data_IF_001209622416
#
_entry.id   IF_001209622416
#
_cell.length_a   1.000
_cell.length_b   1.000
_cell.length_c   1.000
_cell.angle_alpha   90.00
_cell.angle_beta   90.00
_cell.angle_gamma   90.00
#
_symmetry.space_group_name_H-M   'P 1'
#
loop_
_entity.id
_entity.type
_entity.pdbx_description
1 polymer ?
#
# COMPACT_ATOMS: atom_id res chain seq x y z
N UNK A 1 -61.93 10.37 57.29
CA UNK A 1 -61.28 10.87 56.41
C UNK A 1 -60.27 10.01 56.10
N UNK A 2 -60.86 8.88 55.85
CA UNK A 2 -59.96 7.65 55.14
C UNK A 2 -60.54 6.82 53.97
N UNK A 3 -62.03 7.24 53.40
CA UNK A 3 -62.18 6.45 52.77
C UNK A 3 -61.37 6.74 51.38
N UNK A 4 -61.74 7.99 51.37
CA UNK A 4 -61.13 8.77 50.09
C UNK A 4 -59.82 8.37 49.56
N UNK A 5 -59.01 7.91 50.36
CA UNK A 5 -57.70 7.35 49.49
C UNK A 5 -57.61 6.20 49.19
N UNK A 6 -58.44 5.38 49.61
CA UNK A 6 -58.33 3.83 49.39
C UNK A 6 -58.18 3.52 48.26
N UNK A 7 -59.63 4.22 47.43
CA UNK A 7 -60.12 4.57 46.17
C UNK A 7 -59.35 4.85 45.04
N UNK A 8 -58.37 5.56 45.70
CA UNK A 8 -57.32 7.16 44.67
C UNK A 8 -56.70 5.42 44.02
N UNK A 9 -55.90 4.81 45.06
CA UNK A 9 -54.50 4.14 45.06
C UNK A 9 -54.88 3.01 43.84
N UNK A 10 -55.84 1.81 44.17
CA UNK A 10 -57.14 1.27 43.44
C UNK A 10 -56.89 1.55 41.89
N UNK A 11 -57.46 2.49 41.77
CA UNK A 11 -57.69 3.39 40.19
C UNK A 11 -56.04 3.66 39.43
N UNK A 12 -55.48 3.61 40.12
CA UNK A 12 -53.50 4.04 39.38
C UNK A 12 -53.25 3.00 39.06
N UNK A 13 -53.39 1.60 39.91
CA UNK A 13 -53.03 0.22 39.63
C UNK A 13 -53.66 -0.21 38.55
N UNK A 14 -54.64 0.44 38.08
CA UNK A 14 -55.07 -0.56 37.10
C UNK A 14 -54.89 0.37 35.39
N UNK A 15 -53.71 0.97 35.61
CA UNK A 15 -53.51 2.03 33.83
C UNK A 15 -52.03 1.51 33.64
N UNK A 16 -51.16 0.31 34.01
CA UNK A 16 -49.90 -0.22 34.29
C UNK A 16 -49.94 -0.65 32.18
N UNK A 17 -49.70 0.25 31.59
CA UNK A 17 -49.76 -0.47 29.90
C UNK A 17 -48.99 -1.70 29.98
N UNK A 18 -49.49 -2.87 29.51
CA UNK A 18 -48.90 -4.37 29.04
C UNK A 18 -47.54 -3.79 28.29
N UNK A 19 -46.30 -4.31 29.02
CA UNK A 19 -45.28 -4.18 27.98
C UNK A 19 -45.64 -5.28 26.85
N UNK A 20 -45.59 -4.78 25.15
CA UNK A 20 -45.48 -6.20 24.17
C UNK A 20 -44.67 -7.18 24.56
N UNK A 21 -45.23 -8.14 25.00
CA UNK A 21 -44.29 -9.31 24.80
C UNK A 21 -43.20 -9.26 23.61
N UNK A 22 -41.77 -9.32 23.71
CA UNK A 22 -40.70 -9.61 23.35
C UNK A 22 -40.56 -10.93 22.61
N UNK A 23 -41.30 -11.17 21.45
CA UNK A 23 -41.20 -12.01 20.61
C UNK A 23 -39.35 -12.47 20.61
N UNK A 24 -38.95 -13.39 21.28
CA UNK A 24 -37.86 -13.96 21.47
C UNK A 24 -37.95 -14.50 19.99
N UNK A 25 -37.24 -14.24 18.81
CA UNK A 25 -37.08 -14.56 17.12
C UNK A 25 -36.37 -16.01 17.40
N UNK A 26 -37.05 -17.13 16.67
CA UNK A 26 -35.99 -18.54 16.82
C UNK A 26 -34.92 -18.55 16.45
N UNK A 27 -34.17 -19.28 16.74
CA UNK A 27 -32.59 -19.32 16.49
C UNK A 27 -32.52 -19.62 14.90
N UNK A 28 -33.69 -19.70 14.18
CA UNK A 28 -33.65 -20.39 12.86
C UNK A 28 -33.44 -18.77 11.69
N UNK A 29 -33.83 -17.86 12.74
CA UNK A 29 -33.83 -16.32 11.47
C UNK A 29 -32.32 -15.33 11.58
N UNK A 30 -31.37 -15.74 12.47
CA UNK A 30 -30.42 -15.59 12.73
C UNK A 30 -29.35 -16.13 11.60
N UNK A 31 -29.66 -17.10 11.11
CA UNK A 31 -28.65 -18.16 10.45
C UNK A 31 -28.90 -17.08 8.71
N UNK A 32 -29.75 -16.61 8.29
CA UNK A 32 -29.45 -15.93 6.81
C UNK A 32 -29.38 -15.00 6.52
N UNK A 33 -28.56 -14.15 8.11
CA UNK A 33 -27.82 -12.63 7.79
C UNK A 33 -26.80 -12.80 7.33
N UNK A 34 -25.62 -14.10 7.54
CA UNK A 34 -24.48 -14.52 6.97
C UNK A 34 -24.70 -15.08 5.62
N UNK A 35 -25.46 -15.17 4.82
CA UNK A 35 -25.42 -15.45 3.60
C UNK A 35 -24.25 -14.32 2.48
N UNK A 36 -22.84 -14.56 2.75
CA UNK A 36 -22.17 -14.08 1.83
C UNK A 36 -21.87 -14.07 0.38
N UNK A 37 -22.61 -13.20 -0.30
CA UNK A 37 -22.53 -12.91 -1.73
C UNK A 37 -21.82 -13.53 -2.42
N UNK A 38 -22.78 -14.70 -2.97
CA UNK A 38 -21.70 -15.45 -4.05
C UNK A 38 -20.78 -14.62 -5.16
N UNK A 39 -20.89 -13.19 -5.28
CA UNK A 39 -19.71 -12.52 -5.84
C UNK A 39 -18.82 -11.83 -5.17
N UNK A 40 -18.56 -12.46 -3.74
CA UNK A 40 -17.67 -12.00 -3.01
C UNK A 40 -16.66 -13.12 -3.22
N UNK A 41 -16.76 -14.00 -3.27
CA UNK A 41 -15.86 -15.33 -3.80
C UNK A 41 -15.32 -14.87 -4.88
N UNK A 42 -15.96 -14.85 -5.88
CA UNK A 42 -15.46 -14.58 -7.12
C UNK A 42 -14.45 -13.82 -7.57
N UNK A 43 -14.89 -12.52 -6.62
CA UNK A 43 -13.81 -11.28 -6.64
C UNK A 43 -12.58 -11.52 -6.04
N UNK A 44 -12.68 -12.14 -4.67
CA UNK A 44 -11.84 -12.82 -4.31
C UNK A 44 -10.61 -13.53 -4.81
N UNK A 45 -11.27 -14.48 -5.32
CA UNK A 45 -10.19 -15.37 -6.38
C UNK A 45 -9.58 -14.61 -7.33
N UNK A 46 -10.37 -14.06 -8.12
CA UNK A 46 -9.92 -13.40 -9.25
C UNK A 46 -8.77 -12.39 -8.72
N UNK A 47 -9.46 -11.68 -7.72
CA UNK A 47 -8.19 -10.45 -6.94
C UNK A 47 -6.78 -11.76 -6.48
N UNK A 48 -6.73 -12.57 -6.10
CA UNK A 48 -5.99 -13.61 -5.57
C UNK A 48 -5.04 -14.46 -6.71
N UNK A 49 -6.06 -14.84 -7.65
CA UNK A 49 -5.15 -15.07 -8.89
C UNK A 49 -4.36 -13.86 -9.60
N UNK A 50 -4.89 -12.88 -10.15
CA UNK A 50 -3.83 -11.38 -10.24
C UNK A 50 -3.07 -11.21 -9.52
N UNK A 51 -3.02 -11.31 -8.16
CA UNK A 51 -2.03 -10.61 -7.24
C UNK A 51 -1.10 -12.18 -7.26
N UNK A 52 -1.95 -13.17 -7.19
CA UNK A 52 -0.53 -14.56 -7.55
C UNK A 52 0.10 -14.46 -8.51
N UNK A 53 0.13 -14.28 -9.76
CA UNK A 53 0.49 -14.00 -11.08
C UNK A 53 1.75 -13.13 -11.26
N UNK A 54 1.00 -11.73 -10.23
CA UNK A 54 1.98 -10.60 -10.17
C UNK A 54 3.21 -10.55 -8.88
N UNK A 55 3.13 -11.89 -8.39
CA UNK A 55 4.12 -12.37 -7.00
C UNK A 55 4.91 -13.25 -7.61
N UNK A 56 4.97 -14.35 -8.72
CA UNK A 56 5.93 -15.38 -9.50
C UNK A 56 6.73 -14.55 -10.82
N UNK A 57 7.52 -13.51 -10.49
CA UNK A 57 8.47 -13.41 -11.44
C UNK A 57 9.95 -14.11 -11.19
N UNK A 58 10.34 -15.30 -12.01
CA UNK A 58 11.78 -15.53 -12.03
C UNK A 58 12.78 -14.15 -11.28
N UNK A 59 13.01 -13.65 -10.02
CA UNK A 59 13.76 -12.43 -10.09
C UNK A 59 14.83 -11.95 -10.84
N UNK A 60 15.18 -13.14 -12.02
CA UNK A 60 15.91 -12.46 -13.00
C UNK A 60 16.07 -11.58 -14.44
N UNK A 61 14.33 -11.61 -14.35
CA UNK A 61 14.03 -11.22 -15.45
C UNK A 61 13.23 -10.25 -15.34
N UNK A 62 12.83 -9.86 -14.03
CA UNK A 62 11.97 -8.50 -13.45
C UNK A 62 12.91 -7.17 -13.92
N UNK A 63 14.27 -7.29 -14.89
CA UNK A 63 14.95 -6.27 -14.62
C UNK A 63 15.05 -6.22 -16.27
N UNK A 64 14.81 -6.87 -16.79
CA UNK A 64 15.05 -7.55 -18.47
C UNK A 64 14.24 -6.48 -19.36
N UNK A 65 14.85 -5.76 -20.06
CA UNK A 65 14.07 -4.95 -20.88
C UNK A 65 12.90 -5.81 -21.81
N UNK A 66 11.77 -4.70 -21.84
CA UNK A 66 10.52 -5.33 -23.04
C UNK A 66 11.53 -4.96 -25.01
N UNK A 67 11.31 -5.96 -25.15
CA UNK A 67 11.71 -6.10 -26.67
C UNK A 67 10.72 -5.04 -27.00
N UNK A 68 11.19 -4.02 -28.28
CA UNK A 68 10.11 -3.31 -29.42
C UNK A 68 9.51 -2.19 -28.68
N UNK A 69 9.87 -1.68 -27.56
CA UNK A 69 9.66 -0.48 -27.02
C UNK A 69 10.20 0.84 -27.03
N UNK A 70 11.35 0.48 -26.90
CA UNK A 70 12.59 1.33 -27.09
C UNK A 70 13.21 2.00 -25.65
N UNK A 71 14.52 2.22 -25.39
CA UNK A 71 15.12 2.35 -24.43
C UNK A 71 14.77 3.17 -23.26
N UNK A 72 13.98 4.14 -23.66
CA UNK A 72 12.86 5.56 -22.66
C UNK A 72 12.18 5.16 -22.37
N UNK A 73 11.00 3.95 -23.22
CA UNK A 73 10.02 3.63 -22.36
C UNK A 73 9.99 2.18 -21.47
N UNK A 74 11.18 1.52 -21.55
CA UNK A 74 11.52 0.59 -20.42
C UNK A 74 11.92 1.45 -19.48
N UNK A 75 12.84 2.28 -19.44
CA UNK A 75 13.20 3.17 -18.05
C UNK A 75 11.63 4.07 -17.70
N UNK A 76 10.91 4.36 -18.39
CA UNK A 76 9.80 4.66 -17.26
C UNK A 76 8.90 3.74 -17.25
N UNK A 77 8.73 2.76 -17.67
CA UNK A 77 8.42 1.14 -17.05
C UNK A 77 8.88 0.86 -16.15
N UNK A 78 9.83 0.69 -15.64
CA UNK A 78 10.70 -0.07 -14.75
C UNK A 78 10.42 0.20 -13.51
N UNK A 79 10.00 1.65 -12.79
CA UNK A 79 9.85 1.19 -11.58
C UNK A 79 8.47 0.95 -11.17
N UNK A 80 7.21 0.30 -12.18
CA UNK A 80 6.10 -0.20 -12.51
C UNK A 80 6.31 -1.88 -12.51
N UNK A 81 7.29 -2.16 -13.20
CA UNK A 81 7.88 -3.43 -13.75
C UNK A 81 8.29 -4.11 -12.98
N UNK A 82 9.34 -3.37 -11.89
CA UNK A 82 10.00 -3.67 -10.26
C UNK A 82 9.57 -3.73 -9.43
N UNK A 83 8.68 -5.48 -8.81
CA UNK A 83 8.19 -5.11 -7.57
C UNK A 83 8.12 -4.11 -6.53
N UNK A 84 9.59 -4.41 -6.36
CA UNK A 84 9.97 -3.61 -4.86
C UNK A 84 10.19 -2.20 -4.98
N UNK A 85 10.00 -1.94 -6.31
CA UNK A 85 10.14 -0.39 -6.57
C UNK A 85 9.13 0.44 -6.96
N UNK A 86 7.59 -0.71 -7.42
CA UNK A 86 6.36 -0.64 -7.23
C UNK A 86 5.94 -0.20 -5.74
N UNK A 87 6.08 -1.05 -4.71
CA UNK A 87 5.39 -0.88 -3.49
C UNK A 87 6.61 0.03 -2.80
N UNK A 88 7.77 0.32 -2.67
CA UNK A 88 8.59 1.58 -2.22
C UNK A 88 7.71 2.99 -2.89
N UNK A 89 7.61 2.76 -4.28
CA UNK A 89 6.78 4.20 -4.39
C UNK A 89 5.48 4.58 -4.15
N UNK A 90 4.61 3.45 -4.68
CA UNK A 90 3.22 3.45 -3.67
C UNK A 90 3.10 3.95 -2.31
N UNK A 91 3.53 2.82 -1.76
CA UNK A 91 3.31 3.23 -0.47
C UNK A 91 4.06 4.77 0.19
N UNK A 92 5.12 5.50 -0.43
CA UNK A 92 5.66 6.19 0.08
C UNK A 92 5.21 7.64 -0.83
N UNK A 93 3.91 7.65 -1.32
CA UNK A 93 2.82 8.35 -2.94
C UNK A 93 1.72 8.64 -1.49
N UNK A 94 1.52 7.41 -0.91
CA UNK A 94 0.44 7.28 0.14
C UNK A 94 0.45 8.37 1.17
N UNK A 95 1.76 7.81 1.67
CA UNK A 95 2.36 8.41 3.07
C UNK A 95 2.64 10.01 2.94
N UNK A 96 2.97 10.43 1.64
CA UNK A 96 3.66 11.79 1.27
C UNK A 96 1.70 12.91 1.09
N UNK A 97 0.67 11.91 0.67
CA UNK A 97 -0.37 12.97 -0.14
C UNK A 97 -1.33 12.90 1.45
N UNK A 98 -0.81 11.99 2.39
CA UNK A 98 -1.58 11.88 3.83
C UNK A 98 -1.34 12.97 4.92
N UNK A 99 -0.10 13.78 4.37
CA UNK A 99 0.74 15.03 5.20
C UNK A 99 -0.18 16.12 5.01
N UNK A 100 0.01 17.25 5.11
CA UNK A 100 -0.05 18.53 5.17
C UNK A 100 0.97 19.27 3.88
N UNK A 101 -0.16 19.97 2.42
CA UNK A 101 0.23 20.18 1.56
C UNK A 101 2.18 20.40 1.39
N UNK A 102 2.34 21.46 2.50
CA UNK A 102 3.58 22.13 2.43
C UNK A 102 4.66 20.66 2.78
N UNK A 103 4.15 20.13 4.09
CA UNK A 103 5.34 19.01 4.26
C UNK A 103 5.26 18.22 3.18
N UNK A 104 4.55 17.36 2.44
CA UNK A 104 4.26 16.88 1.48
C UNK A 104 5.55 17.59 0.16
N UNK A 105 4.96 18.48 -0.11
CA UNK A 105 6.11 19.28 -0.97
C UNK A 105 7.40 19.18 -0.68
N UNK A 106 8.26 19.57 0.97
CA UNK A 106 9.13 19.25 1.31
C UNK A 106 9.97 18.02 1.10
N UNK A 107 8.89 17.29 1.47
CA UNK A 107 9.49 15.56 1.15
C UNK A 107 9.21 15.49 0.08
N UNK A 108 8.72 15.40 -0.94
CA UNK A 108 8.38 15.38 -2.07
C UNK A 108 9.80 15.84 -3.00
N UNK A 109 10.22 16.90 -2.79
CA UNK A 109 11.54 17.45 -3.33
C UNK A 109 12.72 16.23 -2.95
N UNK A 110 12.56 16.19 -1.45
CA UNK A 110 13.50 15.55 -0.99
C UNK A 110 13.91 14.29 -1.36
N UNK A 111 12.62 13.52 -2.09
CA UNK A 111 12.66 12.31 -2.81
C UNK A 111 13.56 12.82 -4.25
N UNK A 112 12.69 13.34 -4.76
CA UNK A 112 13.21 14.06 -6.14
C UNK A 112 14.60 14.65 -6.27
N UNK A 113 15.38 14.85 -5.50
CA UNK A 113 16.63 15.26 -5.35
C UNK A 113 17.64 14.34 -4.97
N UNK A 114 17.10 13.13 -3.94
CA UNK A 114 17.87 11.99 -3.41
C UNK A 114 17.42 11.01 -4.61
N UNK A 115 16.98 11.01 -5.47
CA UNK A 115 16.34 9.86 -6.57
C UNK A 115 17.21 10.11 -7.66
N UNK A 116 17.19 11.44 -8.27
CA UNK A 116 18.49 12.03 -9.28
C UNK A 116 19.72 11.86 -9.03
N UNK A 117 20.37 11.85 -7.47
CA UNK A 117 21.66 11.67 -6.77
C UNK A 117 21.89 9.65 -7.08
N UNK A 118 20.52 9.54 -6.72
CA UNK A 118 21.02 7.90 -7.05
C UNK A 118 21.22 7.39 -8.24
N UNK A 119 20.40 7.36 -9.31
CA UNK A 119 20.54 7.81 -10.72
C UNK A 119 22.14 8.10 -10.95
N UNK A 120 22.60 9.35 -10.67
CA UNK A 120 23.61 9.07 -10.93
C UNK A 120 24.89 9.05 -10.52
N UNK A 121 24.20 8.05 -9.10
CA UNK A 121 25.45 7.07 -8.53
C UNK A 121 25.12 5.98 -9.15
N UNK A 122 24.44 5.68 -10.01
CA UNK A 122 24.73 4.62 -10.83
C UNK A 122 25.97 3.94 -11.23
N UNK A 123 26.32 5.28 -11.67
CA UNK A 123 27.84 4.95 -12.81
C UNK A 123 29.08 4.72 -11.48
N UNK A 124 28.78 4.24 -10.18
CA UNK A 124 29.81 3.61 -9.25
C UNK A 124 29.68 2.34 -8.85
N UNK A 125 28.66 1.79 -9.76
CA UNK A 125 28.37 0.23 -9.60
C UNK A 125 27.97 -0.20 -8.40
N UNK A 126 27.48 0.53 -7.22
CA UNK A 126 26.83 -0.20 -6.71
C UNK A 126 25.07 -0.20 -6.67
N UNK A 127 24.99 -1.94 -5.99
CA UNK A 127 23.73 -2.23 -6.25
C UNK A 127 23.18 -2.23 -4.36
N UNK A 128 22.31 -1.78 -4.79
CA UNK A 128 21.31 -1.60 -3.70
C UNK A 128 20.20 -3.18 -3.32
N UNK A 129 20.65 -3.94 -2.38
CA UNK A 129 19.62 -4.81 -2.22
C UNK A 129 18.19 -4.49 -1.97
N UNK A 130 17.11 -5.55 -2.52
CA UNK A 130 15.47 -5.38 -3.11
C UNK A 130 14.78 -5.56 -1.78
N UNK A 131 15.75 -5.92 -0.32
CA UNK A 131 15.47 -6.32 1.21
C UNK A 131 15.41 -4.24 1.88
N UNK A 132 16.24 -4.21 1.05
CA UNK A 132 16.35 -2.34 1.77
C UNK A 132 15.32 -1.53 1.32
N UNK A 133 14.68 -2.04 -0.03
CA UNK A 133 13.45 -0.84 -0.70
C UNK A 133 12.44 -1.65 -0.39
N UNK A 134 12.17 -3.11 0.01
CA UNK A 134 11.07 -3.81 0.78
C UNK A 134 10.49 -3.13 2.05
N UNK A 135 12.17 -3.32 2.50
CA UNK A 135 11.93 -2.69 4.18
C UNK A 135 11.26 -0.99 4.37
N UNK A 136 11.96 0.05 3.67
CA UNK A 136 11.12 1.01 3.33
C UNK A 136 9.80 1.27 2.45
N UNK A 137 9.48 0.36 1.88
CA UNK A 137 7.54 -0.16 1.27
C UNK A 137 7.25 -0.40 3.02
N UNK A 138 7.65 -1.53 3.21
CA UNK A 138 6.95 -2.08 4.63
C UNK A 138 6.77 -0.85 5.19
N UNK A 139 7.61 -0.21 5.92
CA UNK A 139 7.70 1.28 6.72
C UNK A 139 6.85 2.48 6.75
N UNK A 140 6.72 2.29 4.95
CA UNK A 140 5.85 3.71 4.78
C UNK A 140 4.72 3.35 4.54
N UNK A 141 4.09 1.90 4.37
CA UNK A 141 2.99 1.55 4.20
C UNK A 141 2.32 1.05 5.51
N UNK A 142 2.96 0.93 6.64
CA UNK A 142 2.83 0.89 8.35
C UNK A 142 2.64 1.83 8.68
N UNK A 143 3.54 3.56 8.37
CA UNK A 143 3.13 4.40 9.06
C UNK A 143 1.40 5.51 8.28
N UNK A 144 1.35 4.86 7.12
CA UNK A 144 -0.22 5.25 6.11
C UNK A 144 -1.32 4.44 7.51
N UNK A 145 -0.82 2.93 7.70
CA UNK A 145 -2.05 2.23 8.14
C UNK A 145 -2.25 2.92 9.82
N UNK A 146 -1.22 2.99 9.81
CA UNK A 146 -1.28 3.32 11.46
C UNK A 146 -1.59 5.10 11.47
N UNK A 147 -1.60 5.61 10.44
CA UNK A 147 -2.30 7.06 9.97
C UNK A 147 -1.31 8.30 11.17
N UNK A 148 -0.19 7.90 11.48
CA UNK A 148 0.72 8.53 11.72
C UNK A 148 1.24 9.56 11.29
N UNK A 149 0.62 11.03 11.21
CA UNK A 149 0.74 11.92 10.14
C UNK A 149 1.91 13.15 11.07
N UNK A 150 2.08 12.81 11.93
CA UNK A 150 2.94 14.10 12.84
C UNK A 150 4.33 13.81 12.69
N UNK A 151 4.65 12.64 12.20
CA UNK A 151 6.18 12.59 12.19
C UNK A 151 6.75 13.06 10.50
N UNK A 152 6.50 14.41 10.55
CA UNK A 152 7.35 15.01 8.82
C UNK A 152 8.84 14.84 8.92
N UNK A 153 9.81 14.80 10.14
CA UNK A 153 10.62 14.34 9.61
C UNK A 153 11.38 13.02 9.32
N UNK A 154 10.13 11.77 9.91
CA UNK A 154 10.05 10.49 9.26
C UNK A 154 9.90 10.06 7.91
N UNK A 155 8.70 11.21 7.74
CA UNK A 155 8.16 11.28 6.36
C UNK A 155 9.36 11.91 5.20
N UNK A 156 10.36 12.63 5.61
CA UNK A 156 11.35 13.11 5.26
C UNK A 156 12.36 12.33 5.02
N UNK A 157 12.85 11.86 5.91
CA UNK A 157 13.73 10.70 6.31
C UNK A 157 13.63 9.27 4.65
N UNK A 158 12.25 8.82 5.34
CA UNK A 158 11.89 7.92 4.50
C UNK A 158 12.14 8.05 2.88
N UNK A 159 11.29 9.35 2.43
CA UNK A 159 11.45 9.53 1.23
C UNK A 159 12.90 10.12 0.61
N UNK A 160 13.65 10.58 1.26
CA UNK A 160 15.02 10.76 0.95
C UNK A 160 16.01 9.34 0.48
N UNK A 161 15.57 8.68 1.46
CA UNK A 161 16.38 6.83 1.66
C UNK A 161 15.91 6.60 0.18
N UNK A 162 14.25 6.29 0.08
CA UNK A 162 13.71 5.75 -1.07
C UNK A 162 14.36 6.37 -2.15
N UNK A 163 13.82 7.44 -1.93
CA UNK A 163 14.39 8.27 -3.25
C UNK A 163 16.02 7.62 -4.00
N UNK A 164 16.83 8.19 -2.97
CA UNK A 164 18.28 7.51 -3.15
C UNK A 164 18.48 5.30 -3.56
N UNK A 165 17.88 5.14 -2.66
CA UNK A 165 17.97 4.03 -3.15
C UNK A 165 17.25 3.09 -4.06
N UNK A 166 16.13 4.09 -4.78
CA UNK A 166 15.59 3.75 -6.05
C UNK A 166 16.30 3.74 -7.21
N UNK A 167 17.11 5.31 -7.04
CA UNK A 167 17.86 6.05 -8.54
C UNK A 167 19.22 4.75 -8.25
N UNK A 168 19.73 4.18 -6.82
CA UNK A 168 21.21 3.22 -7.04
C UNK A 168 20.82 2.27 -7.70
N UNK A 169 19.25 1.80 -7.51
CA UNK A 169 19.17 0.14 -8.13
C UNK A 169 18.27 0.38 -9.44
N UNK A 170 18.41 1.72 -9.64
CA UNK A 170 17.83 1.60 -11.71
C UNK A 170 18.84 1.58 -12.13
N UNK A 171 20.19 1.07 -12.21
CA UNK A 171 21.49 0.79 -13.26
C UNK A 171 20.96 -0.42 -14.20
N UNK A 172 20.25 0.39 -15.71
CA UNK A 172 19.95 -0.31 -16.97
C UNK A 172 20.60 -1.92 -17.27
N UNK A 173 20.30 -2.68 -17.28
CA UNK A 173 20.93 -3.79 -17.35
C UNK A 173 20.69 -4.34 -19.24
N UNK A 174 22.10 -4.62 -19.87
CA UNK A 174 21.81 -5.21 -21.11
C UNK A 174 21.28 -3.67 -22.45
N UNK A 175 21.77 -2.60 -21.51
CA UNK A 175 21.23 -1.67 -22.51
C UNK A 175 22.80 -1.05 -23.37
N UNK A 176 23.10 -0.45 -24.48
CA UNK A 176 24.08 0.22 -24.95
C UNK A 176 24.44 1.16 -24.12
N UNK A 177 26.14 1.39 -23.80
CA UNK A 177 26.24 2.45 -23.27
C UNK A 177 25.98 4.04 -23.51
N UNK A 178 25.70 3.92 -25.25
CA UNK A 178 25.31 5.07 -25.22
C UNK A 178 23.83 5.39 -25.42
N UNK A 179 22.95 4.58 -24.97
CA UNK A 179 21.71 4.63 -24.49
C UNK A 179 21.16 4.76 -23.17
N UNK A 180 22.24 4.29 -22.27
CA UNK A 180 22.11 4.22 -20.97
C UNK A 180 21.61 5.56 -20.53
N UNK A 181 21.89 6.99 -20.49
CA UNK A 181 21.34 7.75 -20.29
C UNK A 181 19.61 7.92 -20.38
N UNK A 182 19.06 8.05 -21.72
CA UNK A 182 17.75 7.35 -22.20
C UNK A 182 17.19 6.71 -20.68
N UNK A 183 17.90 5.50 -20.98
CA UNK A 183 16.70 4.94 -19.76
C UNK A 183 16.54 5.71 -18.40
N UNK A 184 17.78 5.74 -18.02
CA UNK A 184 17.99 6.69 -16.80
C UNK A 184 17.04 7.76 -16.64
N UNK A 185 17.01 8.63 -18.47
CA UNK A 185 15.55 9.72 -17.69
C UNK A 185 14.34 8.77 -17.91
N UNK A 186 14.19 7.95 -18.65
CA UNK A 186 13.22 7.56 -18.48
C UNK A 186 12.64 7.17 -17.20
N UNK A 187 13.34 5.84 -16.31
CA UNK A 187 13.22 5.73 -15.31
C UNK A 187 12.90 6.86 -14.10
N UNK A 188 13.66 8.13 -14.46
CA UNK A 188 13.54 9.35 -13.40
C UNK A 188 11.93 10.09 -13.63
N UNK A 189 12.03 9.99 -15.21
CA UNK A 189 10.01 10.57 -15.54
C UNK A 189 9.14 9.32 -14.25
N UNK A 190 9.52 8.60 -14.95
CA UNK A 190 8.41 7.22 -14.66
C UNK A 190 8.10 7.57 -13.00
N UNK A 191 9.22 7.62 -12.26
CA UNK A 191 9.13 7.03 -10.56
C UNK A 191 8.82 8.82 -10.38
N UNK A 192 9.16 9.75 -10.91
CA UNK A 192 8.56 11.22 -10.28
C UNK A 192 7.07 10.79 -10.51
N UNK A 193 6.89 10.58 -11.70
CA UNK A 193 5.28 10.93 -12.23
C UNK A 193 4.50 10.10 -11.29
N UNK A 194 4.79 8.43 -10.78
CA UNK A 194 4.29 7.64 -10.27
C UNK A 194 4.04 8.05 -8.66
N UNK A 195 5.20 9.09 -8.47
CA UNK A 195 4.98 9.16 -6.74
C UNK A 195 4.42 10.06 -7.01
N UNK A 196 4.23 11.04 -8.11
CA UNK A 196 3.29 12.67 -7.70
C UNK A 196 1.88 12.27 -8.29
N UNK A 197 1.30 11.13 -9.23
CA UNK A 197 0.18 10.50 -9.26
C UNK A 197 -0.57 9.85 -8.18
N UNK A 198 0.38 8.71 -6.94
CA UNK A 198 -0.13 8.46 -5.64
C UNK A 198 -0.40 9.42 -4.91
N UNK A 199 0.80 10.29 -4.87
CA UNK A 199 0.77 11.27 -3.63
C UNK A 199 -0.52 12.79 -3.94
N UNK A 200 -0.58 12.83 -5.29
CA UNK A 200 -1.84 13.62 -5.40
C UNK A 200 -3.38 12.93 -5.56
N UNK A 201 -3.30 11.59 -5.75
CA UNK A 201 -4.46 10.97 -5.78
C UNK A 201 -4.76 10.55 -4.20
N UNK A 202 -3.96 10.51 -3.16
CA UNK A 202 -4.01 10.23 -2.02
C UNK A 202 -3.97 11.86 -1.42
N UNK A 203 -3.47 12.57 -1.45
CA UNK A 203 -3.78 14.34 -1.11
C UNK A 203 -5.16 14.87 -1.48
N UNK A 204 -5.90 14.46 -2.27
CA UNK A 204 -7.62 14.76 -2.23
C UNK A 204 -8.74 13.41 -2.12
N UNK A 205 -8.03 12.62 -1.52
CA UNK A 205 -8.95 11.70 -0.38
C UNK A 205 -9.33 12.13 0.93
N UNK A 206 -10.24 13.39 1.41
CA UNK A 206 -9.74 13.66 2.88
C UNK A 206 -11.30 13.57 3.08
N UNK A 207 -12.42 12.78 2.70
CA UNK A 207 -13.64 12.58 3.30
C UNK A 207 -12.94 10.82 4.37
N UNK A 208 -13.75 10.59 5.43
CA UNK A 208 -13.70 9.98 6.52
C UNK A 208 -13.77 8.31 5.59
N UNK A 209 -14.01 8.32 4.99
CA UNK A 209 -14.76 6.74 4.26
C UNK A 209 -13.26 6.53 3.21
N UNK A 210 -12.65 7.57 2.43
CA UNK A 210 -11.65 7.61 1.58
C UNK A 210 -10.00 7.36 3.08
N UNK A 211 -9.92 7.82 4.10
CA UNK A 211 -8.79 7.96 4.53
C UNK A 211 -8.77 6.21 4.90
N UNK A 212 -9.79 5.69 5.41
CA UNK A 212 -10.26 4.13 5.72
C UNK A 212 -9.67 3.49 4.43
N UNK A 213 -9.76 3.58 3.22
CA UNK A 213 -9.48 2.97 2.19
C UNK A 213 -7.65 3.28 1.90
N UNK A 214 -7.10 4.59 2.46
CA UNK A 214 -6.18 4.60 2.14
C UNK A 214 -5.58 3.79 3.01
N UNK A 215 -5.64 3.85 4.16
CA UNK A 215 -5.35 2.82 5.55
C UNK A 215 -5.14 1.56 5.20
N UNK A 216 -5.94 1.23 4.22
CA UNK A 216 -6.24 0.13 4.02
C UNK A 216 -5.52 -0.75 2.71
N UNK A 217 -5.42 0.54 1.79
CA UNK A 217 -4.10 0.50 1.08
C UNK A 217 -2.60 0.24 1.44
N UNK A 218 -2.68 1.03 2.39
CA UNK A 218 -1.21 0.96 3.60
C UNK A 218 -0.63 -0.23 4.15
N UNK A 219 -1.99 -0.66 4.40
CA UNK A 219 -1.20 -2.17 5.43
C UNK A 219 -1.46 -3.16 4.42
N UNK A 220 -2.28 -3.29 2.81
CA UNK A 220 -1.67 -3.67 1.91
C UNK A 220 -0.21 -3.49 1.39
N UNK A 221 0.37 -2.62 1.05
CA UNK A 221 1.56 -1.99 0.85
C UNK A 221 2.61 -3.07 1.75
N UNK A 222 1.96 -2.56 3.13
CA UNK A 222 3.42 -2.89 4.19
C UNK A 222 2.88 -4.62 4.17
N UNK A 223 2.28 -5.36 3.90
CA UNK A 223 2.07 -6.89 4.35
C UNK A 223 2.78 -7.40 2.75
N UNK A 224 2.77 -6.85 1.39
CA UNK A 224 2.76 -7.18 0.38
C UNK A 224 4.46 -7.35 0.51
N UNK A 225 4.91 -5.76 0.78
CA UNK A 225 6.17 -5.64 1.06
C UNK A 225 6.91 -7.07 2.29
N UNK A 226 6.04 -7.25 2.99
CA UNK A 226 6.74 -7.77 4.06
C UNK A 226 6.29 -9.32 4.08
N UNK A 227 5.79 -10.00 3.21
CA UNK A 227 6.03 -11.18 2.73
C UNK A 227 6.83 -11.51 1.13
N UNK A 228 7.12 -10.56 0.58
CA UNK A 228 8.63 -11.03 -0.25
C UNK A 228 9.48 -10.30 0.58
N UNK A 229 9.69 -9.40 1.46
CA UNK A 229 10.79 -9.41 2.43
C UNK A 229 11.14 -10.60 2.97
N UNK A 230 10.56 -11.28 3.48
CA UNK A 230 10.23 -12.62 4.43
C UNK A 230 11.05 -13.75 3.28
N UNK A 231 10.05 -14.07 2.53
CA UNK A 231 10.87 -14.55 0.96
C UNK A 231 12.23 -14.25 0.35
N UNK A 232 12.77 -13.25 0.69
CA UNK A 232 13.73 -12.95 0.22
C UNK A 232 14.82 -13.09 1.11
N UNK A 233 14.61 -12.89 2.38
CA UNK A 233 15.45 -13.19 3.31
C UNK A 233 15.56 -15.04 3.98
N UNK A 234 14.37 -15.50 3.68
CA UNK A 234 14.53 -17.41 3.47
C UNK A 234 15.46 -18.14 2.56
N UNK A 235 15.54 -17.17 1.38
CA UNK A 235 16.35 -17.66 0.61
C UNK A 235 16.17 -18.92 0.16
N UNK A 236 17.19 -19.22 -1.22
CA UNK A 236 16.40 -20.51 -1.77
C UNK A 236 16.30 -21.66 -1.27
N UNK A 237 14.93 -22.10 -0.85
CA UNK A 237 15.26 -23.61 -0.21
C UNK A 237 15.79 -24.76 -0.98
N UNK A 238 16.79 -24.79 -0.64
CA UNK A 238 17.27 -25.87 -1.40
C UNK A 238 17.06 -27.48 -0.36
N UNK A 239 15.98 -27.71 -1.33
CA UNK A 239 15.31 -29.03 -1.12
C UNK A 239 16.40 -30.21 -1.50
N UNK A 240 16.92 -30.04 -0.24
CA UNK A 240 18.46 -31.14 -0.24
C UNK A 240 17.73 -32.39 -0.83
N UNK A 241 17.45 -32.81 -2.21
CA UNK A 241 17.23 -34.29 -3.13
C UNK A 241 18.77 -34.05 -4.06
N UNK A 242 19.38 -34.87 -3.39
CA UNK A 242 20.36 -35.08 -3.68
C UNK A 242 20.12 -36.28 -4.66
N UNK A 243 20.61 -36.79 -5.68
CA UNK A 243 20.08 -37.95 -6.21
C UNK A 243 20.68 -39.28 -5.58
#
# INVERSE_FOLDING_TARGET
>A
MELGRTLTIKMLLQRAPRSPARSIASPQSQRSFFRRPRGFERFAVITGSILATLVLPDAAEAHAPIKGIGTFYNGVLHPVLVPAHLLTIFGLGLLLGQHAPQASRVAWFGFVVAFWAGLAGTQLGYAVPDVVLLALAMSAGLLVALERIGYLGIALVLAAAAGLCLGLDSAPEGIAEGERWLALLGTAMGGVLMMSYVGGVAAVLVRPWQRIGLRVAGSWTAAGAGIVLALALAGPQTTGLSP
#
